data_IF_883128003788
#
_entry.id   IF_883128003788
#
_cell.length_a   1.000
_cell.length_b   1.000
_cell.length_c   1.000
_cell.angle_alpha   90.00
_cell.angle_beta   90.00
_cell.angle_gamma   90.00
#
_symmetry.space_group_name_H-M   'P 1'
#
loop_
_entity.id
_entity.type
_entity.pdbx_description
1 polymer ?
#
# COMPACT_ATOMS: atom_id res chain seq x y z
N UNK A 1 13.87 -2.95 66.64
CA UNK A 1 13.69 -1.49 67.47
C UNK A 1 15.45 -0.84 67.31
N UNK A 2 16.27 -1.71 67.73
CA UNK A 2 17.75 -1.67 67.84
C UNK A 2 18.84 -1.63 66.66
N UNK A 3 17.83 -1.49 65.71
CA UNK A 3 18.17 -1.30 64.08
C UNK A 3 19.10 0.10 64.08
N UNK A 4 20.20 0.42 63.43
CA UNK A 4 20.52 1.76 62.91
C UNK A 4 19.43 2.51 61.33
N UNK A 5 18.64 1.46 60.88
CA UNK A 5 17.74 1.43 59.89
C UNK A 5 16.59 1.48 60.07
N UNK A 6 15.88 1.31 62.03
CA UNK A 6 14.99 1.80 62.23
C UNK A 6 14.31 2.80 61.91
N UNK A 7 14.96 4.00 62.21
CA UNK A 7 14.11 5.40 62.72
C UNK A 7 14.42 6.11 60.95
N UNK A 8 14.96 5.43 59.75
CA UNK A 8 14.93 5.66 58.44
C UNK A 8 15.03 4.32 57.70
N UNK A 9 13.85 3.99 57.59
CA UNK A 9 13.38 2.69 56.86
C UNK A 9 13.76 3.30 54.97
N UNK A 10 14.54 1.99 54.89
CA UNK A 10 15.03 1.83 53.29
C UNK A 10 14.02 1.30 52.86
N UNK A 11 13.98 1.53 51.62
CA UNK A 11 12.94 0.34 50.56
C UNK A 11 13.53 -0.77 50.54
N UNK A 12 14.15 -1.20 50.40
CA UNK A 12 15.28 -2.40 50.03
C UNK A 12 16.07 -2.69 51.40
N UNK A 13 16.00 -4.01 52.17
CA UNK A 13 16.85 -4.49 52.89
C UNK A 13 17.50 -5.82 52.92
N UNK A 14 18.47 -6.18 53.06
CA UNK A 14 19.24 -7.27 53.68
C UNK A 14 19.03 -7.70 54.93
N UNK A 15 18.29 -9.08 55.29
CA UNK A 15 18.74 -9.25 56.49
C UNK A 15 19.23 -10.67 56.16
N UNK A 16 20.30 -10.60 57.47
CA UNK A 16 21.12 -12.35 57.34
C UNK A 16 19.85 -13.27 58.48
N UNK A 17 19.54 -12.70 59.38
CA UNK A 17 18.52 -13.84 59.98
C UNK A 17 16.75 -12.84 60.33
N UNK A 18 15.99 -13.91 60.45
CA UNK A 18 14.62 -13.35 60.50
C UNK A 18 14.52 -14.60 62.19
N UNK A 19 14.17 -13.93 62.93
CA UNK A 19 13.94 -14.11 64.43
C UNK A 19 12.60 -14.09 65.26
N UNK A 20 12.02 -15.05 65.14
CA UNK A 20 10.58 -14.83 65.87
C UNK A 20 10.31 -15.19 67.62
N UNK A 21 9.82 -13.84 67.88
CA UNK A 21 9.86 -13.98 69.63
C UNK A 21 7.99 -13.70 69.38
N UNK A 22 7.64 -12.35 70.12
CA UNK A 22 6.55 -11.82 69.94
C UNK A 22 6.06 -11.73 68.95
N UNK A 23 7.06 -10.67 67.75
CA UNK A 23 6.86 -10.48 66.33
C UNK A 23 7.63 -11.57 65.34
N UNK A 24 7.70 -11.58 64.21
CA UNK A 24 8.92 -11.43 63.65
C UNK A 24 9.73 -10.39 62.98
N UNK A 25 10.35 -10.52 63.35
CA UNK A 25 12.11 -9.35 63.59
C UNK A 25 13.06 -9.82 62.44
N UNK A 26 13.67 -8.95 62.10
CA UNK A 26 14.96 -9.13 61.38
C UNK A 26 16.04 -8.60 62.22
N UNK A 27 17.30 -9.71 62.03
CA UNK A 27 18.52 -9.33 62.43
C UNK A 27 19.44 -8.94 61.38
N UNK A 28 20.49 -7.85 61.95
CA UNK A 28 21.48 -7.72 61.11
C UNK A 28 21.51 -7.29 59.48
N UNK A 29 20.86 -6.23 60.01
CA UNK A 29 20.03 -5.60 58.67
C UNK A 29 20.92 -4.61 57.46
N UNK A 30 21.63 -4.65 56.49
CA UNK A 30 21.89 -3.96 55.73
C UNK A 30 21.10 -3.05 54.73
N UNK A 31 21.13 -2.04 54.07
CA UNK A 31 20.43 -1.12 53.20
C UNK A 31 21.21 -2.03 51.77
N UNK A 32 20.58 -1.93 51.22
CA UNK A 32 20.90 -2.68 49.17
C UNK A 32 20.24 -1.80 48.40
N UNK A 33 20.66 -1.63 47.50
CA UNK A 33 19.90 -1.34 46.09
C UNK A 33 19.37 -2.60 45.77
N UNK A 34 18.38 -2.34 44.42
CA UNK A 34 18.03 -3.89 43.66
C UNK A 34 18.44 -4.19 42.39
N UNK A 35 19.07 -3.06 41.82
CA UNK A 35 20.46 -3.28 41.08
C UNK A 35 21.46 -4.35 41.77
N UNK A 36 21.79 -4.56 42.64
CA UNK A 36 22.95 -5.14 43.13
C UNK A 36 22.50 -6.94 42.97
N UNK A 37 21.57 -6.61 43.37
CA UNK A 37 20.75 -8.21 43.58
C UNK A 37 21.08 -9.02 42.09
N UNK A 38 20.58 -8.52 40.80
CA UNK A 38 20.54 -9.27 39.54
C UNK A 38 22.06 -10.30 39.67
N UNK A 39 22.88 -9.36 39.27
CA UNK A 39 24.27 -9.86 39.17
C UNK A 39 24.92 -10.74 40.23
N UNK A 40 24.48 -10.95 41.29
CA UNK A 40 24.81 -12.32 42.27
C UNK A 40 23.84 -13.12 42.63
N UNK A 41 22.60 -12.78 42.69
CA UNK A 41 21.82 -13.61 42.30
C UNK A 41 20.85 -14.29 40.90
N UNK A 42 21.64 -14.26 39.74
CA UNK A 42 21.11 -14.32 38.50
C UNK A 42 20.57 -16.16 38.36
N UNK A 43 21.00 -16.86 39.23
CA UNK A 43 20.28 -18.24 39.37
C UNK A 43 18.76 -18.41 40.27
N UNK A 44 18.41 -17.67 40.82
CA UNK A 44 17.68 -17.28 41.94
C UNK A 44 16.23 -16.29 41.03
N UNK A 45 16.81 -15.30 40.06
CA UNK A 45 16.01 -14.42 39.38
C UNK A 45 15.10 -15.26 38.37
N UNK A 46 13.68 -14.63 38.19
CA UNK A 46 12.76 -15.07 37.21
C UNK A 46 12.69 -14.08 36.20
N UNK A 47 13.35 -14.48 34.98
CA UNK A 47 12.84 -13.49 33.46
C UNK A 47 11.58 -13.87 33.26
N UNK A 48 10.97 -12.85 32.94
CA UNK A 48 9.87 -12.52 31.98
C UNK A 48 9.71 -11.93 30.78
N UNK A 49 9.61 -11.90 29.85
CA UNK A 49 9.02 -11.10 28.30
C UNK A 49 8.19 -11.05 27.87
N UNK A 50 7.91 -9.73 27.42
CA UNK A 50 6.80 -9.10 27.20
C UNK A 50 7.26 -8.44 26.26
N UNK A 51 6.11 -7.94 24.96
CA UNK A 51 5.52 -7.12 23.94
C UNK A 51 6.90 -7.17 22.85
N UNK A 52 7.47 -8.04 22.12
CA UNK A 52 7.80 -8.30 21.05
C UNK A 52 7.69 -7.41 20.19
N UNK A 53 8.86 -6.71 19.78
CA UNK A 53 8.40 -5.90 18.56
C UNK A 53 9.75 -5.48 17.71
N UNK A 54 9.47 -5.23 16.16
CA UNK A 54 10.49 -4.68 15.25
C UNK A 54 11.25 -3.19 15.78
N UNK A 55 12.27 -2.67 15.76
CA UNK A 55 12.80 -1.60 16.33
C UNK A 55 13.12 -1.69 14.79
N UNK A 56 13.14 -0.62 13.98
CA UNK A 56 13.79 0.36 12.76
C UNK A 56 15.52 0.22 12.80
N UNK A 57 15.34 1.26 13.73
CA UNK A 57 16.60 1.51 14.23
C UNK A 57 17.90 0.53 14.87
N UNK A 58 17.49 -0.56 15.23
CA UNK A 58 18.11 -1.01 15.54
C UNK A 58 18.59 -2.55 14.68
N UNK A 59 18.03 -2.44 13.64
CA UNK A 59 17.25 -3.38 13.06
C UNK A 59 17.26 -4.91 13.40
N UNK A 60 16.78 -4.78 14.52
CA UNK A 60 16.36 -6.32 15.09
C UNK A 60 15.21 -6.07 16.12
N UNK A 61 14.08 -7.21 16.72
CA UNK A 61 13.45 -7.62 17.23
C UNK A 61 13.76 -7.26 18.60
N UNK A 62 13.45 -6.18 19.37
CA UNK A 62 13.54 -5.70 21.11
C UNK A 62 12.26 -6.44 21.53
N UNK A 63 12.32 -6.44 23.02
CA UNK A 63 11.08 -7.09 24.06
C UNK A 63 11.40 -6.53 25.40
N UNK A 64 10.40 -6.26 26.43
CA UNK A 64 10.85 -5.92 27.56
C UNK A 64 10.78 -6.85 28.63
N UNK A 65 11.74 -6.51 29.21
CA UNK A 65 12.62 -7.91 29.91
C UNK A 65 11.77 -7.28 31.70
N UNK A 66 11.18 -8.52 32.24
CA UNK A 66 10.77 -7.61 33.56
C UNK A 66 11.52 -9.01 34.56
N UNK A 67 12.55 -8.27 35.39
CA UNK A 67 13.53 -9.47 36.37
C UNK A 67 12.85 -9.63 37.62
N UNK A 68 12.36 -10.74 38.88
CA UNK A 68 11.71 -11.18 39.65
C UNK A 68 12.79 -11.71 40.57
N UNK A 69 12.38 -11.79 42.06
CA UNK A 69 13.28 -12.12 42.57
C UNK A 69 12.18 -12.40 43.96
N UNK A 70 12.17 -13.89 43.68
CA UNK A 70 10.53 -14.70 45.06
C UNK A 70 9.49 -13.26 44.78
N UNK A 71 8.99 -13.30 43.27
CA UNK A 71 7.55 -12.53 43.16
C UNK A 71 7.66 -11.06 43.64
N UNK A 72 9.13 -10.81 43.77
CA UNK A 72 9.16 -9.03 44.07
C UNK A 72 9.85 -8.80 43.04
N UNK A 73 9.21 -7.39 42.20
CA UNK A 73 10.27 -7.08 41.01
C UNK A 73 11.23 -6.30 41.39
N UNK A 74 12.66 -6.68 40.66
CA UNK A 74 14.00 -6.30 40.95
C UNK A 74 14.08 -5.46 39.99
N UNK A 75 13.94 -5.91 38.37
CA UNK A 75 14.24 -4.38 37.38
C UNK A 75 12.42 -4.69 36.87
N UNK A 76 11.81 -3.52 37.04
CA UNK A 76 10.76 -3.41 36.69
C UNK A 76 10.07 -3.84 35.01
N UNK A 77 11.09 -3.15 34.04
CA UNK A 77 11.42 -3.26 32.81
C UNK A 77 12.42 -2.69 32.13
N UNK A 78 12.77 -3.74 31.44
CA UNK A 78 14.83 -3.34 30.48
C UNK A 78 13.87 -3.79 29.18
N UNK A 79 14.60 -3.11 28.47
CA UNK A 79 14.68 -3.00 27.14
C UNK A 79 15.98 -3.93 26.24
N UNK A 80 15.19 -5.11 26.26
CA UNK A 80 16.42 -6.21 25.27
C UNK A 80 16.21 -6.26 23.95
N UNK A 81 17.11 -7.07 23.62
CA UNK A 81 17.03 -7.81 22.33
C UNK A 81 17.09 -9.22 22.33
N UNK A 82 15.28 -9.37 22.00
CA UNK A 82 14.68 -10.63 21.71
C UNK A 82 15.26 -11.62 20.77
N UNK A 83 16.52 -11.75 20.25
CA UNK A 83 16.49 -12.58 19.07
C UNK A 83 18.12 -13.98 19.71
N UNK A 84 18.07 -13.79 20.87
CA UNK A 84 18.69 -14.80 21.48
C UNK A 84 17.58 -15.74 22.31
N UNK A 85 16.68 -14.79 22.76
CA UNK A 85 15.42 -15.35 23.83
C UNK A 85 14.39 -16.15 22.80
N UNK A 86 13.34 -15.64 21.56
CA UNK A 86 12.95 -16.54 21.18
C UNK A 86 13.53 -16.27 19.11
N UNK A 87 14.26 -16.65 18.60
CA UNK A 87 14.16 -16.52 17.40
C UNK A 87 13.58 -16.61 16.33
N UNK A 88 12.87 -17.66 17.11
CA UNK A 88 11.24 -18.29 15.46
C UNK A 88 10.97 -16.81 15.56
N UNK A 89 10.31 -16.04 16.74
CA UNK A 89 9.50 -15.07 16.58
C UNK A 89 10.32 -13.85 16.20
N UNK A 90 11.37 -13.86 16.40
CA UNK A 90 12.25 -12.77 16.13
C UNK A 90 12.57 -13.15 14.28
N UNK A 91 12.36 -13.75 13.55
CA UNK A 91 12.24 -14.59 12.15
C UNK A 91 11.40 -13.81 11.24
N UNK A 92 10.24 -14.09 12.23
CA UNK A 92 8.49 -14.23 11.82
C UNK A 92 8.98 -12.53 11.52
N UNK A 93 8.47 -11.65 12.46
CA UNK A 93 8.67 -10.49 12.87
C UNK A 93 9.96 -9.88 12.10
N UNK A 94 11.03 -9.80 11.91
CA UNK A 94 11.90 -9.99 10.84
C UNK A 94 11.63 -9.56 9.40
N UNK A 95 10.89 -10.66 8.93
CA UNK A 95 10.30 -10.60 7.58
C UNK A 95 9.19 -9.79 7.00
N UNK A 96 8.13 -9.95 8.22
CA UNK A 96 6.62 -9.09 7.92
C UNK A 96 6.87 -7.50 8.29
N UNK A 97 7.83 -6.70 9.20
CA UNK A 97 7.71 -5.72 9.51
C UNK A 97 9.00 -4.88 8.78
N UNK A 98 10.39 -5.52 8.71
CA UNK A 98 11.83 -4.90 7.86
C UNK A 98 11.58 -5.07 6.44
N UNK A 99 11.02 -6.66 5.73
CA UNK A 99 11.12 -7.25 4.13
C UNK A 99 9.75 -6.34 3.48
N UNK A 100 8.65 -6.93 4.37
CA UNK A 100 7.35 -7.02 3.50
C UNK A 100 6.80 -5.11 3.75
N UNK A 101 6.72 -5.06 5.00
CA UNK A 101 5.96 -3.65 5.37
C UNK A 101 6.96 -2.91 5.06
N UNK A 102 8.35 -3.19 4.78
CA UNK A 102 9.35 -1.97 4.52
C UNK A 102 10.04 -1.34 5.48
N UNK A 103 9.57 -1.63 6.78
CA UNK A 103 10.09 -0.67 7.98
C UNK A 103 11.51 -1.24 8.24
N UNK A 104 12.57 -1.22 7.16
CA UNK A 104 13.91 -1.26 7.35
C UNK A 104 14.65 -0.33 6.37
N UNK A 105 15.19 0.12 7.10
CA UNK A 105 16.62 1.56 6.73
C UNK A 105 17.93 0.91 6.43
N UNK A 106 17.51 -0.09 4.98
CA UNK A 106 18.65 -0.58 4.34
C UNK A 106 19.49 0.04 3.14
N UNK A 107 20.63 -0.59 2.74
CA UNK A 107 21.26 0.09 1.55
C UNK A 107 21.71 -1.21 0.40
N UNK A 108 20.40 -2.13 0.21
CA UNK A 108 20.29 -3.68 -0.02
C UNK A 108 19.85 -2.89 -1.57
N UNK A 109 20.18 -2.87 -2.68
CA UNK A 109 20.15 -2.89 -4.03
C UNK A 109 18.67 -3.32 -4.34
N UNK A 110 18.49 -4.95 -4.20
CA UNK A 110 17.10 -5.51 -3.89
C UNK A 110 15.91 -5.22 -3.50
N UNK A 111 16.13 -4.54 -2.32
CA UNK A 111 14.56 -4.49 -1.70
C UNK A 111 14.36 -3.08 -1.74
N UNK A 112 15.36 -2.16 -2.49
CA UNK A 112 14.57 -0.96 -3.29
C UNK A 112 13.97 -0.94 -4.31
N UNK A 113 14.59 -1.97 -5.39
CA UNK A 113 14.16 -2.26 -6.28
C UNK A 113 12.74 -3.08 -6.07
N UNK A 114 12.38 -3.69 -5.31
CA UNK A 114 11.49 -4.80 -5.04
C UNK A 114 10.43 -3.71 -4.76
N UNK A 115 10.52 -2.92 -3.32
CA UNK A 115 9.67 -1.38 -3.02
C UNK A 115 8.92 -0.76 -4.53
N UNK A 116 10.13 -0.08 -5.07
CA UNK A 116 9.72 0.26 -6.45
C UNK A 116 8.76 -0.62 -7.04
N UNK A 117 8.89 -1.88 -7.43
CA UNK A 117 8.08 -2.73 -8.34
C UNK A 117 6.81 -2.53 -7.36
N UNK A 118 6.76 -3.19 -6.19
CA UNK A 118 5.53 -2.96 -5.07
C UNK A 118 4.63 -1.71 -5.48
N UNK A 119 5.65 -1.14 -5.51
CA UNK A 119 4.21 1.03 -5.53
C UNK A 119 4.32 0.80 -6.96
N UNK A 120 4.41 0.54 -8.21
CA UNK A 120 4.44 -0.19 -9.34
C UNK A 120 3.19 -0.42 -10.15
N UNK A 121 2.76 -1.59 -9.12
CA UNK A 121 1.98 -2.50 -8.93
C UNK A 121 0.53 -1.92 -8.30
N UNK A 122 0.60 -1.19 -7.16
CA UNK A 122 -0.36 -0.85 -5.92
C UNK A 122 -0.61 0.82 -6.70
N UNK A 123 0.13 1.17 -7.82
CA UNK A 123 -0.29 2.55 -8.47
C UNK A 123 -1.39 1.92 -9.91
N UNK A 124 -1.37 0.16 -10.41
CA UNK A 124 -1.58 -0.12 -11.10
C UNK A 124 -3.34 -0.62 -10.19
N UNK A 125 -3.30 -1.07 -9.47
CA UNK A 125 -4.46 -1.20 -8.62
C UNK A 125 -5.45 0.15 -8.42
N UNK A 126 -4.92 1.10 -8.28
CA UNK A 126 -5.19 2.69 -7.76
C UNK A 126 -6.00 2.73 -9.25
N UNK A 127 -5.12 2.90 -10.43
CA UNK A 127 -5.44 2.92 -11.80
C UNK A 127 -6.72 2.28 -12.16
N UNK A 128 -6.53 0.62 -11.83
CA UNK A 128 -7.55 0.00 -12.13
C UNK A 128 -8.86 -0.13 -11.59
N UNK A 129 -8.84 0.52 -10.14
CA UNK A 129 -9.70 0.37 -9.73
C UNK A 129 -10.31 -1.15 -9.01
N UNK A 130 -9.18 -1.93 -9.14
CA UNK A 130 -9.58 -3.24 -8.63
C UNK A 130 -8.28 -3.22 -7.32
N UNK A 131 -8.74 -3.67 -6.36
CA UNK A 131 -7.64 -4.17 -4.89
C UNK A 131 -7.17 -5.34 -4.75
N UNK A 132 -7.55 -6.61 -5.90
CA UNK A 132 -7.14 -7.64 -6.00
C UNK A 132 -6.24 -7.94 -6.71
N UNK A 133 -5.18 -6.68 -7.65
CA UNK A 133 -4.19 -7.21 -8.52
C UNK A 133 -2.98 -7.46 -7.67
N UNK A 134 -2.70 -6.64 -6.93
CA UNK A 134 -1.49 -6.85 -5.44
C UNK A 134 -1.44 -8.23 -4.99
N UNK A 135 -0.61 -8.74 -4.71
CA UNK A 135 -0.67 -9.81 -3.74
C UNK A 135 -0.97 -9.36 -2.58
N UNK A 136 -0.83 -10.61 -1.58
CA UNK A 136 -1.52 -10.16 0.04
C UNK A 136 0.26 -10.49 0.42
N UNK A 137 0.32 -9.43 1.61
CA UNK A 137 1.31 -9.23 2.99
C UNK A 137 2.02 -11.17 2.87
N UNK A 138 1.01 -12.10 3.04
CA UNK A 138 1.38 -13.53 3.35
C UNK A 138 1.93 -13.94 2.16
N UNK A 139 1.27 -13.54 1.23
CA UNK A 139 2.22 -14.04 -0.33
C UNK A 139 3.63 -13.88 -0.34
N UNK A 140 3.89 -12.35 -0.01
CA UNK A 140 5.71 -11.63 0.19
C UNK A 140 5.94 -12.59 1.51
N UNK A 141 4.95 -12.76 2.47
CA UNK A 141 5.75 -13.43 3.55
C UNK A 141 6.95 -14.86 2.98
N UNK A 142 6.02 -15.32 2.47
CA UNK A 142 6.34 -16.84 2.00
C UNK A 142 7.06 -16.76 0.74
N UNK A 143 7.27 -15.49 -0.04
CA UNK A 143 8.55 -15.66 -1.10
C UNK A 143 9.57 -15.75 -0.01
N UNK A 144 9.67 -14.75 0.94
CA UNK A 144 11.04 -14.57 1.58
C UNK A 144 11.23 -15.46 2.35
N UNK A 145 10.34 -16.37 3.49
CA UNK A 145 10.43 -17.76 4.29
C UNK A 145 11.24 -19.09 3.68
N UNK A 146 10.39 -19.08 2.41
CA UNK A 146 11.11 -20.07 1.67
C UNK A 146 12.50 -19.71 1.32
N UNK A 147 13.05 -18.97 1.17
CA UNK A 147 14.38 -18.44 0.59
C UNK A 147 15.64 -18.06 1.56
N UNK A 148 15.05 -17.37 3.05
CA UNK A 148 16.09 -16.99 4.09
C UNK A 148 15.94 -18.25 4.68
N UNK A 149 17.05 -18.76 5.07
CA UNK A 149 17.56 -19.14 6.53
C UNK A 149 17.04 -18.97 7.73
N UNK A 150 17.04 -19.99 8.31
CA UNK A 150 15.96 -19.90 9.77
C UNK A 150 17.44 -18.80 10.79
N UNK A 151 18.68 -18.96 10.80
CA UNK A 151 19.16 -18.30 11.25
C UNK A 151 19.25 -16.24 11.28
N UNK A 152 18.27 -16.10 10.22
CA UNK A 152 18.24 -14.60 9.99
C UNK A 152 16.77 -14.02 10.63
N UNK A 153 17.09 -13.10 11.62
CA UNK A 153 16.43 -12.75 12.92
C UNK A 153 16.57 -11.48 13.03
N UNK A 154 17.26 -10.90 12.17
CA UNK A 154 17.91 -9.42 12.20
C UNK A 154 18.22 -8.93 11.21
N UNK A 155 19.02 -7.44 10.85
CA UNK A 155 19.20 -7.09 9.69
C UNK A 155 20.68 -7.09 9.72
N UNK A 156 21.52 -7.48 11.06
CA UNK A 156 22.99 -7.59 11.11
C UNK A 156 22.94 -9.34 10.42
N UNK A 157 22.07 -9.98 11.05
CA UNK A 157 22.15 -11.17 10.56
C UNK A 157 22.30 -11.42 8.93
N UNK A 158 20.83 -10.82 8.09
CA UNK A 158 20.72 -10.61 6.77
C UNK A 158 22.14 -10.09 6.19
N UNK A 159 22.85 -8.91 6.83
CA UNK A 159 23.69 -8.65 6.08
C UNK A 159 24.74 -9.22 5.73
N UNK A 160 24.88 -9.80 6.95
CA UNK A 160 26.28 -10.73 6.63
C UNK A 160 26.19 -12.13 5.70
N UNK A 161 24.90 -12.57 5.90
CA UNK A 161 24.66 -13.56 5.02
C UNK A 161 24.04 -13.32 3.51
N UNK A 162 23.49 -12.05 3.40
CA UNK A 162 23.50 -11.95 1.83
C UNK A 162 24.36 -11.12 1.38
N UNK A 163 25.42 -10.49 1.83
CA UNK A 163 26.82 -10.12 1.51
C UNK A 163 27.54 -11.68 0.66
N UNK A 164 27.36 -12.66 0.99
CA UNK A 164 28.07 -13.97 0.35
C UNK A 164 26.72 -14.24 -1.01
N UNK A 165 25.28 -14.75 -0.22
CA UNK A 165 24.72 -15.41 -0.58
C UNK A 165 24.85 -14.71 -2.51
N UNK A 166 24.44 -12.83 -2.57
CA UNK A 166 24.01 -12.39 -3.56
C UNK A 166 25.11 -12.39 -4.44
N UNK A 167 26.58 -13.15 -4.46
CA UNK A 167 27.85 -13.10 -5.42
C UNK A 167 27.27 -14.58 -6.07
N UNK A 168 26.81 -15.68 -5.71
CA UNK A 168 26.35 -16.57 -6.09
C UNK A 168 24.32 -16.73 -6.61
N UNK A 169 23.49 -16.11 -6.02
CA UNK A 169 22.43 -15.81 -6.32
C UNK A 169 22.06 -14.06 -6.09
N UNK A 170 22.20 -13.62 -6.99
CA UNK A 170 21.94 -12.22 -7.01
C UNK A 170 20.51 -11.75 -6.92
N UNK A 171 19.88 -12.20 -7.44
CA UNK A 171 18.37 -11.99 -7.70
C UNK A 171 17.16 -12.90 -7.36
N UNK A 172 17.92 -13.68 -5.96
CA UNK A 172 17.41 -14.48 -4.88
C UNK A 172 16.50 -13.94 -4.32
N UNK A 173 16.08 -12.95 -4.08
CA UNK A 173 15.11 -11.93 -3.69
C UNK A 173 14.65 -11.10 -4.23
N UNK A 174 14.99 -10.98 -5.55
CA UNK A 174 14.15 -9.52 -6.74
C UNK A 174 12.82 -10.43 -7.25
N UNK A 175 11.91 -9.59 -6.43
CA UNK A 175 10.53 -9.45 -7.00
C UNK A 175 10.64 -9.62 -8.74
N UNK A 176 9.77 -10.94 -9.40
CA UNK A 176 9.06 -10.52 -11.11
C UNK A 176 7.88 -9.95 -10.80
N UNK A 177 7.47 -9.09 -11.73
CA UNK A 177 6.24 -8.35 -12.13
C UNK A 177 4.94 -9.23 -11.70
N UNK A 178 5.20 -10.55 -12.41
CA UNK A 178 4.48 -11.52 -12.38
C UNK A 178 4.30 -12.22 -11.00
N UNK A 179 4.94 -12.56 -10.47
CA UNK A 179 4.75 -12.83 -8.93
C UNK A 179 3.96 -11.46 -8.27
N UNK A 180 4.26 -10.77 -8.31
CA UNK A 180 3.30 -9.61 -7.51
C UNK A 180 1.48 -9.08 -8.20
N UNK A 181 1.67 -9.72 -9.44
CA UNK A 181 0.05 -10.11 -9.70
C UNK A 181 -0.10 -11.09 -9.42
N UNK A 182 -1.79 -10.83 -9.15
CA UNK A 182 -2.75 -11.82 -8.47
C UNK A 182 -3.39 -12.59 -9.69
N UNK A 183 -3.10 -13.96 -10.20
CA UNK A 183 -3.46 -13.98 -11.49
C UNK A 183 -5.07 -14.50 -11.83
N UNK A 184 -5.79 -14.24 -10.84
CA UNK A 184 -7.19 -13.59 -10.79
C UNK A 184 -7.68 -12.34 -11.07
N UNK A 185 -6.54 -11.75 -11.13
CA UNK A 185 -6.69 -10.40 -11.93
C UNK A 185 -7.14 -9.87 -13.19
N UNK A 186 -6.36 -11.12 -14.11
CA UNK A 186 -6.74 -10.48 -15.58
C UNK A 186 -5.66 -9.79 -15.86
N UNK A 187 -4.94 -10.03 -16.93
CA UNK A 187 -4.07 -9.25 -17.55
C UNK A 187 -4.03 -8.01 -17.97
N UNK A 188 -4.24 -6.96 -16.49
CA UNK A 188 -3.82 -5.79 -16.76
C UNK A 188 -2.32 -5.51 -16.68
N UNK A 189 -2.17 -4.56 -18.03
CA UNK A 189 -1.31 -3.84 -18.05
C UNK A 189 -0.55 -2.31 -17.97
N UNK A 190 0.43 -1.58 -17.92
CA UNK A 190 0.25 -0.23 -17.97
C UNK A 190 -0.01 0.43 -19.36
N UNK A 191 0.07 -0.25 -20.35
CA UNK A 191 -0.73 -0.03 -21.89
C UNK A 191 -2.25 0.68 -21.51
N UNK A 192 -2.32 0.15 -20.30
CA UNK A 192 -4.47 0.33 -20.16
C UNK A 192 -4.39 1.09 -19.74
N UNK A 193 -3.42 2.07 -18.73
CA UNK A 193 -3.55 3.48 -17.95
C UNK A 193 -1.82 3.96 -18.15
N UNK A 194 -2.35 4.56 -19.28
CA UNK A 194 -1.08 5.15 -19.47
C UNK A 194 -0.58 6.43 -18.31
N UNK A 195 0.63 7.09 -18.46
CA UNK A 195 0.66 8.17 -17.67
C UNK A 195 0.30 9.24 -18.27
N UNK A 196 0.71 9.30 -19.70
CA UNK A 196 0.67 10.48 -20.72
C UNK A 196 -0.54 9.87 -21.81
N UNK A 197 -1.57 11.35 -22.34
CA UNK A 197 -2.46 11.52 -23.21
C UNK A 197 -1.77 12.15 -24.39
N UNK A 198 -1.97 11.25 -25.79
CA UNK A 198 -1.24 12.28 -27.03
C UNK A 198 -2.86 12.96 -27.78
N UNK A 199 -2.52 13.52 -28.14
CA UNK A 199 -3.82 14.46 -29.32
C UNK A 199 -2.96 15.31 -30.49
N UNK A 200 -2.43 14.53 -31.22
CA UNK A 200 -1.46 14.94 -32.11
C UNK A 200 -0.09 15.26 -31.68
N UNK A 201 0.28 16.73 -31.80
CA UNK A 201 1.71 16.64 -31.21
C UNK A 201 1.95 17.22 -29.77
N UNK A 202 0.51 17.36 -29.33
CA UNK A 202 0.27 17.91 -27.72
C UNK A 202 0.52 16.64 -27.00
N UNK A 203 0.79 16.55 -25.55
CA UNK A 203 1.24 15.51 -24.99
C UNK A 203 0.57 16.10 -23.53
N UNK A 204 -0.24 15.46 -22.86
CA UNK A 204 -0.95 15.62 -21.38
C UNK A 204 -0.30 14.45 -20.19
N UNK A 205 -0.07 15.20 -19.03
CA UNK A 205 -0.02 14.17 -18.07
C UNK A 205 -1.20 13.92 -17.77
N UNK A 206 -1.62 12.26 -17.11
CA UNK A 206 -2.83 11.95 -16.58
C UNK A 206 -2.72 11.10 -15.48
N UNK A 207 -3.58 11.67 -14.44
CA UNK A 207 -3.04 10.70 -12.99
C UNK A 207 -4.97 10.75 -13.07
N UNK A 208 -4.90 9.36 -12.32
CA UNK A 208 -5.87 8.76 -11.15
C UNK A 208 -6.05 8.99 -10.28
N UNK A 209 -7.62 8.71 -10.08
CA UNK A 209 -7.81 9.22 -8.58
C UNK A 209 -9.40 8.02 -8.07
N UNK A 210 -9.60 7.08 -6.98
CA UNK A 210 -10.25 6.40 -6.97
C UNK A 210 -10.36 6.46 -5.55
N UNK A 211 -11.51 7.82 -5.39
CA UNK A 211 -12.24 8.58 -4.24
C UNK A 211 -13.29 8.28 -4.63
N UNK A 212 -14.32 7.41 -4.50
CA UNK A 212 -15.39 7.45 -4.31
C UNK A 212 -16.60 9.02 -3.67
N UNK A 213 -17.28 9.77 -4.70
CA UNK A 213 -17.83 10.86 -4.25
C UNK A 213 -16.54 11.75 -4.49
N UNK A 214 -15.44 11.84 -4.55
CA UNK A 214 -14.55 13.69 -5.12
C UNK A 214 -14.53 13.80 -6.57
N UNK A 215 -15.06 15.38 -6.83
CA UNK A 215 -15.73 15.54 -8.02
C UNK A 215 -14.28 15.41 -9.32
N UNK A 216 -13.22 15.11 -9.11
CA UNK A 216 -12.24 14.47 -9.69
C UNK A 216 -11.94 12.64 -9.61
N UNK A 217 -13.06 12.24 -9.12
CA UNK A 217 -12.57 11.03 -9.27
C UNK A 217 -12.81 10.54 -10.32
N UNK A 218 -11.83 9.04 -11.18
CA UNK A 218 -11.95 9.19 -12.14
C UNK A 218 -10.24 8.99 -12.77
N UNK A 219 -10.30 9.72 -14.39
CA UNK A 219 -9.11 9.85 -15.26
C UNK A 219 -9.29 11.38 -14.96
N UNK A 220 -7.97 11.98 -14.43
CA UNK A 220 -7.69 13.46 -14.70
C UNK A 220 -6.39 13.85 -15.83
N UNK A 221 -6.85 14.71 -16.67
CA UNK A 221 -6.24 14.96 -18.06
C UNK A 221 -5.94 16.28 -17.50
N UNK A 222 -4.03 16.68 -17.43
CA UNK A 222 -3.62 18.24 -16.90
C UNK A 222 -3.32 18.71 -18.42
N UNK A 223 -3.73 19.96 -18.33
CA UNK A 223 -4.11 20.70 -19.40
C UNK A 223 -3.30 22.11 -19.34
N UNK A 224 -2.06 21.99 -20.21
CA UNK A 224 -1.31 23.50 -19.59
C UNK A 224 -2.04 24.49 -20.09
N UNK A 225 -2.58 25.70 -19.34
CA UNK A 225 -3.31 27.24 -19.92
C UNK A 225 -2.80 26.98 -21.30
N UNK A 226 -1.22 27.20 -22.02
CA UNK A 226 -0.69 27.76 -22.63
C UNK A 226 -1.74 27.01 -23.75
N UNK A 227 -1.66 25.80 -23.94
CA UNK A 227 -2.37 25.19 -24.71
C UNK A 227 -3.81 24.70 -25.03
N UNK A 228 -4.86 25.26 -23.92
CA UNK A 228 -6.24 25.03 -23.94
C UNK A 228 -6.77 25.28 -25.01
N UNK A 229 -6.56 26.25 -25.29
CA UNK A 229 -7.57 26.95 -26.74
C UNK A 229 -7.03 25.81 -27.89
N UNK A 230 -6.16 25.14 -27.94
CA UNK A 230 -5.10 24.40 -29.21
C UNK A 230 -5.90 22.95 -28.78
N UNK A 231 -6.34 22.38 -27.65
CA UNK A 231 -6.90 21.01 -27.42
C UNK A 231 -8.34 20.87 -28.14
N UNK A 232 -8.74 19.74 -28.69
CA UNK A 232 -9.75 19.95 -28.99
C UNK A 232 -10.70 18.45 -28.01
N UNK A 233 -12.22 17.71 -27.92
CA UNK A 233 -12.49 17.23 -27.03
C UNK A 233 -12.36 15.62 -27.71
N UNK A 234 -11.98 16.04 -28.77
CA UNK A 234 -11.93 14.38 -29.79
C UNK A 234 -11.03 13.66 -29.49
N UNK A 235 -11.32 12.24 -29.46
CA UNK A 235 -10.68 11.39 -28.67
C UNK A 235 -10.94 11.13 -26.73
N UNK A 236 -11.19 11.85 -26.35
CA UNK A 236 -10.98 11.80 -24.83
C UNK A 236 -12.07 11.13 -24.47
N UNK A 237 -13.40 11.25 -25.38
CA UNK A 237 -14.51 10.82 -25.15
C UNK A 237 -14.41 9.12 -25.59
N UNK A 238 -13.57 8.22 -25.82
CA UNK A 238 -12.68 7.26 -25.90
C UNK A 238 -12.27 6.18 -24.43
N UNK A 239 -11.83 7.08 -23.43
CA UNK A 239 -11.47 6.95 -22.89
C UNK A 239 -9.89 6.37 -22.45
N UNK A 240 -9.65 6.19 -21.33
CA UNK A 240 -8.26 5.04 -21.79
C UNK A 240 -8.51 4.11 -21.58
N UNK A 241 -7.78 2.91 -22.46
CA UNK A 241 -7.86 1.46 -22.76
C UNK A 241 -8.79 0.64 -21.64
N UNK A 242 -8.05 0.71 -20.35
CA UNK A 242 -8.37 0.41 -19.47
C UNK A 242 -9.95 -0.14 -18.80
N UNK A 243 -10.59 1.54 -18.69
CA UNK A 243 -11.69 1.78 -18.57
C UNK A 243 -12.64 1.99 -19.98
N UNK A 244 -12.07 1.89 -20.94
CA UNK A 244 -13.45 1.67 -22.02
C UNK A 244 -13.99 0.61 -21.94
N UNK A 245 -13.65 -0.71 -22.13
CA UNK A 245 -15.02 -1.69 -22.12
C UNK A 245 -15.94 -1.25 -20.52
N UNK A 246 -15.81 -0.76 -19.69
CA UNK A 246 -16.26 -0.39 -18.46
C UNK A 246 -17.69 0.70 -19.29
N UNK A 247 -16.61 1.91 -20.07
CA UNK A 247 -17.46 3.04 -20.83
C UNK A 247 -18.22 2.50 -21.86
N UNK A 248 -18.09 2.05 -22.37
CA UNK A 248 -18.97 0.97 -23.67
C UNK A 248 -19.84 0.23 -23.20
N UNK A 249 -19.75 -0.58 -21.96
CA UNK A 249 -21.17 -1.16 -21.58
C UNK A 249 -22.11 -0.14 -20.63
N UNK A 250 -21.43 0.77 -20.21
CA UNK A 250 -22.63 1.82 -19.41
C UNK A 250 -23.03 2.59 -20.88
N UNK A 251 -22.77 2.80 -21.87
CA UNK A 251 -23.10 3.26 -22.92
C UNK A 251 -23.94 2.78 -23.28
N UNK A 252 -23.86 1.26 -23.71
CA UNK A 252 -25.20 0.30 -24.23
C UNK A 252 -26.51 0.46 -22.66
N UNK A 253 -25.91 0.18 -21.59
CA UNK A 253 -27.27 0.48 -20.81
C UNK A 253 -28.07 1.34 -20.44
N UNK A 254 -27.23 2.91 -20.76
CA UNK A 254 -27.64 4.29 -21.15
C UNK A 254 -29.05 3.96 -22.56
N UNK A 255 -28.97 3.45 -23.76
CA UNK A 255 -29.82 3.26 -24.74
C UNK A 255 -31.38 3.26 -24.19
N UNK A 256 -31.67 3.81 -24.86
CA UNK A 256 -33.82 3.74 -24.45
C UNK A 256 -33.76 1.88 -24.23
N UNK A 257 -34.96 1.66 -23.59
CA UNK A 257 -35.62 0.28 -23.09
C UNK A 257 -35.85 -0.55 -24.74
N UNK A 258 -36.58 -0.07 -25.43
CA UNK A 258 -36.41 -0.81 -27.04
C UNK A 258 -35.19 -0.95 -27.88
N UNK A 259 -34.29 -0.46 -27.75
CA UNK A 259 -33.12 -0.38 -28.54
C UNK A 259 -31.96 -1.61 -27.38
N UNK A 260 -32.25 -0.95 -26.18
CA UNK A 260 -31.21 -1.80 -25.48
C UNK A 260 -31.76 -2.98 -25.06
N UNK A 261 -32.19 -3.40 -25.00
CA UNK A 261 -33.47 -4.87 -25.40
C UNK A 261 -32.62 -6.00 -26.82
N UNK A 262 -31.70 -5.38 -27.39
CA UNK A 262 -31.19 -6.30 -28.91
C UNK A 262 -29.62 -5.88 -28.56
N UNK A 263 -29.31 -5.52 -27.32
CA UNK A 263 -27.55 -5.52 -26.99
C UNK A 263 -27.50 -6.20 -25.78
N UNK A 264 -28.12 -7.15 -25.12
CA UNK A 264 -28.07 -7.57 -24.17
C UNK A 264 -27.16 -9.30 -24.46
N UNK A 265 -26.08 -10.06 -23.61
CA UNK A 265 -25.43 -9.13 -22.55
C UNK A 265 -24.85 -7.49 -23.20
N UNK A 266 -25.01 -6.72 -22.25
CA UNK A 266 -24.34 -5.14 -22.78
C UNK A 266 -22.68 -6.23 -23.09
N UNK A 267 -22.22 -6.55 -21.71
CA UNK A 267 -20.54 -6.69 -21.75
C UNK A 267 -20.50 -7.32 -22.62
N UNK A 268 -20.90 -8.10 -23.75
CA UNK A 268 -20.67 -9.06 -24.78
C UNK A 268 -20.55 -8.72 -26.23
N UNK A 269 -21.71 -7.21 -25.93
CA UNK A 269 -21.31 -6.34 -27.17
C UNK A 269 -20.11 -5.27 -27.61
N UNK A 270 -19.90 -5.03 -25.56
CA UNK A 270 -18.49 -3.74 -25.69
C UNK A 270 -17.40 -4.67 -25.70
N UNK A 271 -17.14 -6.33 -25.86
CA UNK A 271 -15.92 -6.67 -25.93
C UNK A 271 -15.97 -6.89 -27.82
N UNK A 272 -17.13 -7.58 -28.33
CA UNK A 272 -17.09 -7.49 -29.43
C UNK A 272 -17.04 -6.48 -30.06
N UNK A 273 -17.43 -5.08 -30.07
CA UNK A 273 -16.81 -3.83 -30.32
C UNK A 273 -15.60 -3.16 -29.98
N UNK A 274 -14.57 -3.69 -29.26
CA UNK A 274 -13.45 -2.96 -29.11
C UNK A 274 -12.64 -3.91 -29.69
N UNK A 275 -12.74 -5.49 -29.98
CA UNK A 275 -12.00 -6.32 -30.67
C UNK A 275 -12.05 -5.84 -32.04
N UNK A 276 -13.44 -5.49 -32.59
CA UNK A 276 -13.52 -5.26 -34.26
C UNK A 276 -13.89 -4.05 -34.73
N UNK A 277 -13.51 -3.21 -33.73
CA UNK A 277 -12.79 -2.12 -33.58
C UNK A 277 -11.87 -1.08 -33.64
N UNK A 278 -10.81 -1.03 -34.13
CA UNK A 278 -9.24 -0.50 -33.81
C UNK A 278 -9.58 1.26 -33.19
N UNK A 279 -8.21 1.39 -31.98
CA UNK A 279 -8.86 2.59 -31.63
C UNK A 279 -7.63 3.65 -32.45
N UNK A 280 -7.90 4.82 -31.80
CA UNK A 280 -9.16 5.59 -31.99
C UNK A 280 -8.99 6.28 -33.82
N UNK A 281 -10.85 6.04 -33.92
CA UNK A 281 -10.90 6.40 -35.37
C UNK A 281 -11.19 7.72 -35.72
N UNK A 282 -11.40 8.63 -36.34
CA UNK A 282 -11.50 10.03 -36.85
C UNK A 282 -12.65 10.64 -36.53
N UNK A 283 -13.61 9.87 -35.39
CA UNK A 283 -15.00 9.62 -35.11
C UNK A 283 -15.11 9.52 -33.95
N UNK A 284 -16.53 10.07 -33.29
CA UNK A 284 -16.64 10.05 -31.49
C UNK A 284 -17.09 8.57 -31.31
N UNK A 285 -16.68 8.58 -29.97
CA UNK A 285 -17.28 6.77 -29.46
C UNK A 285 -18.60 6.71 -29.96
N UNK A 286 -19.60 7.60 -29.51
CA UNK A 286 -20.86 7.34 -29.71
C UNK A 286 -21.41 7.02 -31.11
N UNK A 287 -21.05 7.56 -32.10
CA UNK A 287 -20.90 7.41 -33.36
C UNK A 287 -20.33 6.26 -33.75
N UNK A 288 -19.20 5.47 -33.44
CA UNK A 288 -19.05 4.19 -33.66
C UNK A 288 -19.35 3.37 -33.07
N UNK A 289 -19.88 3.14 -32.08
CA UNK A 289 -20.44 2.20 -31.37
C UNK A 289 -22.47 2.38 -31.63
N UNK A 290 -22.47 3.56 -32.52
CA UNK A 290 -23.90 3.45 -32.86
C UNK A 290 -23.81 2.58 -34.36
N UNK A 291 -22.79 3.01 -35.22
CA UNK A 291 -22.63 2.37 -36.23
C UNK A 291 -22.14 0.73 -35.78
N UNK A 292 -21.51 0.15 -35.25
CA UNK A 292 -21.25 -0.81 -35.28
C UNK A 292 -22.37 -1.91 -34.59
N UNK A 293 -23.15 -1.24 -33.43
CA UNK A 293 -24.74 -1.86 -32.96
C UNK A 293 -25.36 -2.11 -34.27
N UNK A 294 -25.73 -0.91 -35.00
CA UNK A 294 -26.69 -1.02 -35.72
C UNK A 294 -26.51 -2.35 -36.67
N UNK A 295 -25.29 -2.34 -37.42
CA UNK A 295 -24.84 -3.34 -38.07
C UNK A 295 -24.92 -4.65 -37.41
N UNK A 296 -24.70 -5.38 -35.93
CA UNK A 296 -25.09 -6.17 -35.33
C UNK A 296 -26.36 -6.49 -35.05
N UNK A 297 -27.36 -5.68 -34.64
CA UNK A 297 -28.84 -5.44 -33.89
C UNK A 297 -29.47 -5.50 -35.34
N UNK A 298 -28.95 -5.33 -35.84
CA UNK A 298 -30.21 -4.91 -37.23
C UNK A 298 -31.15 -4.07 -37.14
N UNK A 299 -31.39 -3.54 -36.29
CA UNK A 299 -32.04 -2.11 -35.89
C UNK A 299 -31.19 -0.89 -35.70
N UNK A 300 -31.87 0.19 -36.37
CA UNK A 300 -31.03 1.71 -36.45
C UNK A 300 -30.96 2.34 -35.15
N UNK A 301 -29.37 2.51 -34.45
CA UNK A 301 -29.60 2.99 -33.40
C UNK A 301 -28.67 4.55 -33.73
N UNK A 302 -28.71 5.73 -33.48
CA UNK A 302 -28.35 6.41 -33.76
C UNK A 302 -27.41 7.49 -32.51
N UNK A 303 -26.37 8.22 -32.71
CA UNK A 303 -25.45 8.51 -31.46
C UNK A 303 -25.90 9.35 -30.83
N UNK A 304 -27.18 10.07 -30.37
CA UNK A 304 -28.16 10.60 -30.10
C UNK A 304 -28.93 10.04 -29.09
N UNK A 305 -29.13 8.26 -29.29
CA UNK A 305 -29.75 7.60 -28.11
C UNK A 305 -28.86 7.26 -26.63
N UNK A 306 -27.72 7.40 -27.03
CA UNK A 306 -26.85 7.03 -25.86
C UNK A 306 -27.14 8.17 -25.02
N UNK A 307 -27.62 8.16 -23.48
CA UNK A 307 -27.85 8.62 -22.52
C UNK A 307 -26.31 9.09 -21.74
N UNK A 308 -25.46 9.82 -21.96
CA UNK A 308 -24.37 10.47 -21.40
C UNK A 308 -24.92 10.83 -19.90
N UNK A 309 -26.15 11.20 -19.26
CA UNK A 309 -25.86 11.78 -17.81
C UNK A 309 -26.40 10.26 -17.38
N UNK A 310 -26.80 9.02 -17.77
CA UNK A 310 -26.82 7.89 -16.68
C UNK A 310 -25.65 7.09 -16.64
N UNK A 311 -23.69 7.86 -17.75
CA UNK A 311 -22.99 7.34 -17.40
C UNK A 311 -22.23 7.96 -15.87
N UNK A 312 -21.82 6.66 -15.61
CA UNK A 312 -21.35 7.61 -14.19
C UNK A 312 -20.42 8.26 -14.59
N UNK A 313 -19.64 8.95 -13.48
CA UNK A 313 -19.23 10.54 -13.32
C UNK A 313 -17.95 9.63 -13.39
N UNK A 314 -17.26 8.72 -12.87
CA UNK A 314 -15.83 8.43 -12.83
C UNK A 314 -15.12 7.56 -14.38
N UNK A 315 -16.22 7.71 -15.29
CA UNK A 315 -16.03 6.95 -16.61
C UNK A 315 -15.48 8.27 -17.94
N UNK A 316 -16.08 9.33 -17.49
CA UNK A 316 -15.70 10.69 -18.10
C UNK A 316 -14.46 11.18 -17.76
N UNK A 317 -13.94 11.95 -18.73
CA UNK A 317 -12.09 12.32 -18.61
C UNK A 317 -13.21 14.15 -17.80
N UNK A 318 -12.02 13.84 -16.69
CA UNK A 318 -12.11 15.32 -15.80
C UNK A 318 -11.10 15.86 -16.65
N UNK A 319 -10.84 17.57 -16.83
CA UNK A 319 -9.86 18.08 -17.45
C UNK A 319 -9.67 18.97 -15.96
N UNK A 320 -8.38 19.28 -15.98
CA UNK A 320 -7.39 20.11 -15.16
C UNK A 320 -7.03 21.04 -15.48
N UNK A 321 -7.00 21.88 -15.56
CA UNK A 321 -5.76 23.24 -16.15
C UNK A 321 -4.73 23.52 -15.43
N UNK A 322 -3.27 23.38 -15.49
CA UNK A 322 -2.36 23.92 -15.33
C UNK A 322 -1.38 25.07 -15.39
N UNK A 323 -0.86 25.80 -14.61
CA UNK A 323 0.44 26.94 -14.67
C UNK A 323 1.44 26.30 -15.68
N UNK A 324 2.34 26.91 -15.98
CA UNK A 324 3.62 26.93 -16.45
C UNK A 324 4.72 26.17 -15.34
N UNK A 325 4.38 26.11 -13.94
CA UNK A 325 4.74 25.27 -12.79
C UNK A 325 4.45 24.14 -12.60
N UNK A 326 3.36 23.67 -13.46
CA UNK A 326 1.98 22.59 -13.41
C UNK A 326 1.38 22.73 -11.76
N UNK A 327 1.75 23.48 -11.70
CA UNK A 327 0.19 23.73 -10.27
C UNK A 327 -1.11 23.90 -10.62
N UNK A 328 -1.98 23.56 -9.93
CA UNK A 328 -3.44 23.64 -10.03
C UNK A 328 -4.04 25.20 -10.05
N UNK A 329 -4.76 25.59 -11.16
CA UNK A 329 -5.31 26.98 -10.86
C UNK A 329 -6.22 26.80 -10.74
N UNK A 330 -6.44 27.77 -9.66
CA UNK A 330 -7.87 28.47 -8.78
C UNK A 330 -8.54 29.57 -9.76
N UNK A 331 -9.46 29.15 -10.53
CA UNK A 331 -10.43 30.37 -10.79
C UNK A 331 -12.08 30.58 -10.20
N UNK A 332 -12.09 31.50 -9.82
CA UNK A 332 -13.14 31.72 -9.14
C UNK A 332 -13.48 31.42 -7.76
N UNK A 333 -12.78 30.93 -6.67
CA UNK A 333 -12.39 30.24 -5.50
C UNK A 333 -12.17 28.34 -5.54
N UNK A 334 -12.67 28.01 -6.92
CA UNK A 334 -12.55 26.57 -7.02
C UNK A 334 -11.26 26.45 -7.91
N UNK A 335 -11.19 25.24 -7.57
CA UNK A 335 -10.14 24.27 -9.15
C UNK A 335 -10.73 24.70 -10.34
N UNK A 336 -9.89 24.93 -11.14
CA UNK A 336 -9.85 24.76 -12.98
C UNK A 336 -10.33 23.33 -13.11
N UNK A 337 -11.24 22.71 -12.46
CA UNK A 337 -11.88 21.38 -13.00
C UNK A 337 -13.02 21.33 -13.96
N UNK A 338 -12.76 20.69 -15.15
CA UNK A 338 -14.71 20.41 -15.20
C UNK A 338 -14.39 19.17 -16.06
N UNK A 339 -15.31 18.28 -16.49
CA UNK A 339 -15.84 17.41 -17.34
C UNK A 339 -16.38 17.86 -18.58
N UNK A 340 -16.32 18.71 -19.29
CA UNK A 340 -16.20 19.98 -20.14
C UNK A 340 -15.30 20.93 -20.52
N UNK A 341 -14.61 20.37 -21.52
CA UNK A 341 -13.52 21.42 -21.82
C UNK A 341 -13.89 22.78 -22.54
N UNK A 342 -15.17 22.90 -23.04
CA UNK A 342 -15.65 23.98 -23.32
C UNK A 342 -16.09 25.03 -22.15
N UNK A 343 -16.72 24.49 -21.10
CA UNK A 343 -16.98 25.17 -19.78
C UNK A 343 -15.31 25.80 -19.16
N UNK A 344 -14.48 24.86 -19.43
CA UNK A 344 -13.47 25.50 -19.13
C UNK A 344 -12.61 26.57 -19.88
N UNK A 345 -13.03 26.30 -20.73
CA UNK A 345 -12.44 27.93 -21.72
C UNK A 345 -13.25 29.25 -21.63
N UNK A 346 -14.09 28.73 -21.07
CA UNK A 346 -15.15 30.31 -20.70
C UNK A 346 -15.14 30.88 -20.02
N UNK A 347 -14.81 29.79 -18.91
CA UNK A 347 -14.04 30.71 -17.48
C UNK A 347 -12.80 30.86 -17.42
#
# INVERSE_FOLDING_TARGET
>A
PGSGLFRKQPRWVMSAELVETSRLWARINARIEPEWIEPLAGHLVKRTYSEPHWEQKQAAVMAYERVTLYGVPIVAQRKVNYGRIDPATCRDLFIRNALVEGDWRTRHQFFHDNRKLLAEVEELEHRARRRDILVDDETLYAFYDQRLPEEIVSGAHFDSWWKRKRQEEPDLLSFEKSMLINERAGAVTKADYPDTWRQGRLSFRVTYQFEPGADADGVTVHVPLQVLNQVTADGFDWQIPGLREQLVTELIRSLPKPLRRHCVPAPNFAQRFLRETPEPEERPLTAALAAFLTGVAGVRIAPEDFDASRVPGHLRITFRVVDERRRKLIVDGADAEDKDLDALRLR
#
